data_IF_948732950729
#
_entry.id   IF_948732950729
#
_cell.length_a   1.000
_cell.length_b   1.000
_cell.length_c   1.000
_cell.angle_alpha   90.00
_cell.angle_beta   90.00
_cell.angle_gamma   90.00
#
_symmetry.space_group_name_H-M   'P 1'
#
loop_
_entity.id
_entity.type
_entity.pdbx_description
1 polymer ?
#
# COMPACT_ATOMS: atom_id res chain seq x y z
N UNK A 1 54.38 33.05 59.03
CA UNK A 1 53.75 32.17 58.64
C UNK A 1 52.58 31.77 57.53
N UNK A 2 53.22 31.67 56.44
CA UNK A 2 51.84 32.26 54.88
C UNK A 2 51.45 30.75 54.86
N UNK A 3 49.74 30.68 54.98
CA UNK A 3 49.43 29.48 54.51
C UNK A 3 48.93 29.61 52.74
N UNK A 4 49.52 28.30 52.16
CA UNK A 4 48.81 28.41 50.73
C UNK A 4 47.67 27.94 50.59
N UNK A 5 46.40 28.61 49.56
CA UNK A 5 45.29 28.73 49.45
C UNK A 5 45.80 27.59 48.04
N UNK A 6 45.08 26.13 48.39
CA UNK A 6 44.86 25.02 47.50
C UNK A 6 43.53 25.26 46.56
N UNK A 7 43.93 26.14 45.31
CA UNK A 7 42.43 26.13 44.51
C UNK A 7 42.11 24.62 43.58
N UNK A 8 41.22 23.73 44.36
CA UNK A 8 40.86 22.78 43.69
C UNK A 8 39.98 23.11 42.27
N UNK A 9 40.65 22.31 41.18
CA UNK A 9 39.94 23.32 40.08
C UNK A 9 39.40 22.02 39.50
N UNK A 10 38.07 21.87 39.83
CA UNK A 10 36.76 20.35 39.45
C UNK A 10 36.51 21.20 37.86
N UNK A 11 37.21 20.05 37.14
CA UNK A 11 36.66 19.86 35.31
C UNK A 11 35.84 19.13 35.24
N UNK A 12 34.49 20.28 34.84
CA UNK A 12 33.40 20.22 34.76
C UNK A 12 33.52 18.83 33.36
N UNK A 13 33.34 17.67 33.24
CA UNK A 13 33.35 16.92 32.09
C UNK A 13 31.94 16.82 31.85
N UNK A 14 31.57 17.46 30.67
CA UNK A 14 30.41 17.49 29.85
C UNK A 14 30.17 16.35 29.01
N UNK A 15 29.07 15.18 29.28
CA UNK A 15 29.20 14.30 28.30
C UNK A 15 28.68 14.95 26.48
N UNK A 16 29.73 15.00 26.10
CA UNK A 16 29.44 15.00 24.84
C UNK A 16 28.21 14.58 24.12
N UNK A 17 27.02 14.92 23.75
CA UNK A 17 25.95 14.28 23.30
C UNK A 17 26.96 13.73 21.67
N UNK A 18 26.85 12.43 21.49
CA UNK A 18 26.86 12.00 20.34
C UNK A 18 25.54 12.24 19.24
N UNK A 19 25.65 12.61 18.30
CA UNK A 19 24.64 12.65 17.65
C UNK A 19 24.73 11.56 16.73
N UNK A 20 23.83 11.00 17.23
CA UNK A 20 23.31 9.05 16.19
C UNK A 20 23.02 10.12 14.84
N UNK A 21 23.85 10.00 14.70
CA UNK A 21 23.52 9.27 12.30
C UNK A 21 22.67 9.14 12.65
N UNK A 22 21.18 9.23 12.07
CA UNK A 22 20.10 8.62 11.68
C UNK A 22 20.46 8.56 9.94
N UNK A 23 21.37 6.86 10.03
CA UNK A 23 20.94 6.63 8.40
C UNK A 23 19.89 6.51 7.81
N UNK A 24 19.77 7.53 7.10
CA UNK A 24 18.59 7.46 6.68
C UNK A 24 18.61 6.29 5.60
N UNK A 25 18.46 5.30 5.87
CA UNK A 25 18.28 4.35 4.59
C UNK A 25 17.20 4.74 3.57
N UNK A 26 17.86 4.63 2.24
CA UNK A 26 16.88 4.85 1.33
C UNK A 26 16.39 4.07 0.86
N UNK A 27 14.89 4.38 0.60
CA UNK A 27 13.75 3.69 0.37
C UNK A 27 13.44 3.46 -1.04
N UNK A 28 13.56 2.37 -1.62
CA UNK A 28 12.87 1.97 -2.97
C UNK A 28 11.63 2.53 -2.98
N UNK A 29 10.64 2.88 -3.56
CA UNK A 29 9.45 2.83 -4.06
C UNK A 29 9.07 2.18 -5.18
N UNK A 30 8.23 1.60 -5.87
CA UNK A 30 7.92 1.54 -7.14
C UNK A 30 6.54 1.61 -7.33
N UNK A 31 6.36 3.14 -8.59
CA UNK A 31 4.54 3.40 -8.72
C UNK A 31 4.39 2.53 -9.67
N UNK A 32 2.96 1.94 -9.58
CA UNK A 32 2.82 1.38 -10.43
C UNK A 32 1.23 1.45 -10.84
N UNK A 33 0.88 2.45 -12.24
CA UNK A 33 -0.17 2.74 -12.57
C UNK A 33 -1.55 1.99 -12.38
N UNK A 34 -2.45 2.56 -11.72
CA UNK A 34 -4.01 1.43 -12.65
C UNK A 34 -4.49 2.54 -12.89
N UNK A 35 -4.71 2.95 -14.18
CA UNK A 35 -5.72 3.29 -14.94
C UNK A 35 -6.69 2.45 -15.72
N UNK A 36 -7.66 3.53 -16.32
CA UNK A 36 -9.47 3.12 -16.58
C UNK A 36 -10.20 1.43 -16.08
N UNK A 37 -10.64 0.94 -16.26
CA UNK A 37 -11.45 -0.27 -16.66
C UNK A 37 -10.23 -1.59 -15.91
N UNK A 38 -10.76 -1.74 -14.73
CA UNK A 38 -9.80 -3.15 -14.20
C UNK A 38 -10.46 -4.37 -15.40
N UNK A 39 -9.53 -4.85 -15.84
CA UNK A 39 -9.68 -6.02 -16.78
C UNK A 39 -8.14 -6.45 -16.81
N UNK A 40 -8.00 -7.46 -18.31
CA UNK A 40 -6.63 -8.40 -18.38
C UNK A 40 -5.49 -7.38 -18.84
N UNK A 41 -5.70 -6.04 -19.31
CA UNK A 41 -4.56 -5.49 -19.69
C UNK A 41 -4.15 -4.94 -18.49
N UNK A 42 -5.10 -4.46 -16.80
CA UNK A 42 -4.91 -3.82 -15.95
C UNK A 42 -3.96 -4.96 -15.06
N UNK A 43 -4.60 -6.00 -15.00
CA UNK A 43 -3.77 -7.22 -14.17
C UNK A 43 -2.32 -7.33 -15.26
N UNK A 44 -2.61 -7.25 -16.25
CA UNK A 44 -0.91 -7.40 -17.15
C UNK A 44 0.29 -6.18 -16.18
N UNK A 45 -0.45 -5.28 -16.46
CA UNK A 45 0.57 -3.99 -15.64
C UNK A 45 0.84 -4.00 -14.70
N UNK A 46 -0.24 -4.83 -13.44
CA UNK A 46 0.41 -4.86 -11.98
C UNK A 46 1.48 -5.71 -11.85
N UNK A 47 0.82 -7.06 -12.94
CA UNK A 47 1.78 -8.37 -12.59
C UNK A 47 2.98 -7.97 -13.24
N UNK A 48 3.04 -6.71 -14.41
CA UNK A 48 4.78 -6.68 -15.21
C UNK A 48 5.25 -5.67 -13.90
N UNK A 49 4.37 -4.82 -13.45
CA UNK A 49 5.09 -3.91 -12.53
C UNK A 49 5.87 -4.56 -10.95
N UNK A 50 4.87 -4.66 -10.64
CA UNK A 50 4.99 -6.34 -9.38
C UNK A 50 6.90 -6.95 -9.59
N UNK A 51 6.24 -7.73 -11.05
CA UNK A 51 7.70 -8.22 -11.10
C UNK A 51 8.90 -7.20 -11.79
N UNK A 52 8.96 -6.01 -11.81
CA UNK A 52 9.68 -4.90 -12.21
C UNK A 52 10.52 -4.74 -10.55
N UNK A 53 9.55 -4.28 -9.67
CA UNK A 53 9.57 -3.93 -8.41
C UNK A 53 10.42 -5.13 -7.59
N UNK A 54 10.01 -6.17 -8.14
CA UNK A 54 10.94 -7.39 -6.99
C UNK A 54 12.61 -7.23 -7.79
N UNK A 55 12.64 -7.12 -9.46
CA UNK A 55 13.64 -6.90 -9.82
C UNK A 55 14.69 -6.24 -10.00
N UNK A 56 14.10 -4.99 -9.16
CA UNK A 56 14.76 -3.70 -8.77
C UNK A 56 15.29 -3.63 -7.20
N UNK A 57 14.39 -4.78 -6.37
CA UNK A 57 14.77 -4.37 -5.03
C UNK A 57 13.96 -3.25 -4.08
N UNK A 58 12.73 -3.53 -4.66
CA UNK A 58 11.91 -2.02 -4.17
C UNK A 58 11.45 -2.66 -2.55
N UNK A 59 11.65 -1.53 -1.54
CA UNK A 59 11.02 -1.88 -0.38
C UNK A 59 9.73 -1.88 -0.28
N UNK A 60 8.97 -1.29 -1.30
CA UNK A 60 7.38 -0.85 -1.46
C UNK A 60 7.24 -0.60 -2.79
N UNK A 61 5.86 -0.71 -3.25
CA UNK A 61 4.95 -0.66 -3.91
C UNK A 61 3.91 0.19 -3.87
N UNK A 62 3.66 1.14 -4.72
CA UNK A 62 2.23 1.88 -4.66
C UNK A 62 1.46 2.38 -5.74
N UNK A 63 0.33 1.48 -5.89
CA UNK A 63 -0.40 1.49 -6.47
C UNK A 63 -1.20 2.66 -6.86
N UNK A 64 -1.11 3.70 -8.22
CA UNK A 64 -1.73 4.47 -8.34
C UNK A 64 -2.58 4.84 -9.22
N UNK A 65 -4.25 4.96 -8.45
CA UNK A 65 -5.29 4.72 -8.68
C UNK A 65 -6.30 5.23 -9.22
N UNK A 66 -6.61 5.33 -10.59
CA UNK A 66 -7.91 5.93 -10.98
C UNK A 66 -8.19 5.36 -11.73
N UNK A 67 -9.52 4.50 -11.85
CA UNK A 67 -10.30 3.58 -11.68
C UNK A 67 -11.88 3.60 -11.90
N UNK A 68 -12.69 3.33 -12.58
CA UNK A 68 -14.20 3.23 -12.43
C UNK A 68 -14.09 2.14 -11.94
N UNK A 69 -13.58 1.15 -11.91
CA UNK A 69 -13.47 -0.02 -11.18
C UNK A 69 -13.78 -1.39 -12.59
N UNK A 70 -14.09 -2.64 -12.82
CA UNK A 70 -14.46 -3.54 -13.92
C UNK A 70 -14.33 -5.10 -13.58
N UNK A 71 -14.13 -5.62 -13.72
CA UNK A 71 -13.98 -7.31 -13.38
C UNK A 71 -13.63 -8.19 -12.35
N UNK A 72 -14.36 -8.58 -11.97
CA UNK A 72 -14.32 -9.68 -10.92
C UNK A 72 -12.65 -10.59 -10.56
N UNK A 73 -12.75 -11.16 -11.86
CA UNK A 73 -11.59 -11.94 -11.95
C UNK A 73 -10.64 -11.84 -12.11
N UNK A 74 -10.35 -10.45 -12.97
CA UNK A 74 -8.91 -9.56 -13.20
C UNK A 74 -8.94 -8.63 -11.46
N UNK A 75 -9.96 -8.48 -10.60
CA UNK A 75 -9.77 -8.01 -9.57
C UNK A 75 -9.26 -8.99 -8.69
N UNK A 76 -9.77 -10.65 -8.69
CA UNK A 76 -9.05 -11.22 -7.81
C UNK A 76 -7.26 -11.68 -8.18
N UNK A 77 -7.00 -11.69 -9.83
CA UNK A 77 -5.76 -12.02 -9.98
C UNK A 77 -4.71 -11.22 -9.71
N UNK A 78 -5.06 -10.03 -9.45
CA UNK A 78 -4.58 -8.45 -9.18
C UNK A 78 -4.36 -8.72 -7.78
N UNK A 79 -5.38 -8.81 -6.71
CA UNK A 79 -5.11 -9.14 -5.39
C UNK A 79 -4.46 -10.03 -4.94
N UNK A 80 -4.63 -11.35 -5.68
CA UNK A 80 -3.58 -12.35 -5.55
C UNK A 80 -2.16 -12.31 -5.99
N UNK A 81 -1.86 -11.33 -6.96
CA UNK A 81 -0.66 -10.87 -7.42
C UNK A 81 0.35 -10.11 -6.29
N UNK A 82 -0.38 -8.92 -5.76
CA UNK A 82 -0.28 -8.30 -4.50
C UNK A 82 0.04 -8.76 -3.47
N UNK A 83 -0.30 -10.17 -2.60
CA UNK A 83 -0.35 -10.90 -1.98
C UNK A 83 0.92 -11.83 -1.99
N UNK A 84 1.49 -11.77 -2.77
CA UNK A 84 2.39 -12.57 -3.25
C UNK A 84 4.33 -11.63 -3.08
N UNK A 85 3.97 -10.02 -3.07
CA UNK A 85 5.01 -9.13 -3.37
C UNK A 85 5.80 -9.16 -1.91
N UNK A 86 6.84 -9.44 -1.81
CA UNK A 86 7.63 -9.55 -0.49
C UNK A 86 7.64 -8.59 0.27
N UNK A 87 7.56 -7.39 -0.32
CA UNK A 87 7.86 -5.76 0.51
C UNK A 87 6.18 -5.24 0.68
N UNK A 88 6.98 -4.23 1.13
CA UNK A 88 5.09 -3.18 1.65
C UNK A 88 4.39 -2.40 0.09
N UNK A 89 2.75 -2.87 0.46
CA UNK A 89 1.74 -2.47 -0.44
C UNK A 89 1.14 -1.32 -0.13
N UNK A 90 0.85 -0.56 -1.08
CA UNK A 90 0.38 0.77 -0.42
C UNK A 90 -0.68 0.97 -1.69
N UNK A 91 -1.57 1.76 -1.80
CA UNK A 91 -2.36 2.35 -2.47
C UNK A 91 -2.71 3.79 -2.18
N UNK A 92 -2.24 5.14 -3.34
CA UNK A 92 -2.49 6.43 -3.53
C UNK A 92 -3.94 6.40 -4.52
N UNK A 93 -4.96 6.32 -3.68
CA UNK A 93 -6.23 7.16 -4.65
C UNK A 93 -6.03 8.32 -5.23
N UNK A 94 -5.46 8.81 -6.51
CA UNK A 94 -5.33 9.96 -6.84
C UNK A 94 -6.58 10.64 -7.03
N UNK A 95 -7.49 9.87 -8.23
CA UNK A 95 -9.02 10.47 -8.36
C UNK A 95 -10.11 9.54 -7.52
N UNK A 96 -10.03 8.66 -8.18
CA UNK A 96 -11.12 7.41 -8.13
C UNK A 96 -10.33 5.91 -7.68
N UNK A 97 -11.20 5.01 -6.85
CA UNK A 97 -11.27 3.70 -6.70
C UNK A 97 -12.42 2.81 -6.72
N UNK A 98 -13.01 2.99 -8.00
CA UNK A 98 -14.23 2.81 -7.60
C UNK A 98 -15.08 1.15 -7.64
N UNK A 99 -15.78 0.53 -7.58
CA UNK A 99 -15.75 -1.02 -7.70
C UNK A 99 -14.67 -1.65 -7.44
N UNK A 100 -14.03 -2.84 -8.08
CA UNK A 100 -12.74 -3.72 -8.02
C UNK A 100 -11.79 -2.18 -7.77
N UNK A 101 -11.14 -1.36 -8.03
CA UNK A 101 -10.80 -0.56 -7.71
C UNK A 101 -10.28 -0.10 -5.97
N UNK A 102 -11.82 -0.51 -5.05
CA UNK A 102 -12.09 -0.14 -4.13
C UNK A 102 -11.24 -1.80 -3.15
N UNK A 103 -11.80 -2.96 -3.59
CA UNK A 103 -11.42 -3.96 -3.24
C UNK A 103 -10.00 -3.94 -3.50
N UNK A 104 -9.35 -3.93 -4.55
CA UNK A 104 -7.82 -3.98 -4.85
C UNK A 104 -7.34 -2.94 -3.98
N UNK A 105 -7.43 -2.12 -3.29
CA UNK A 105 -6.97 -0.60 -2.65
C UNK A 105 -6.84 -1.55 -1.18
N UNK A 106 -8.01 -1.94 -0.92
CA UNK A 106 -8.22 -2.92 0.35
C UNK A 106 -7.31 -4.03 0.84
N UNK A 107 -6.92 -4.33 -0.62
CA UNK A 107 -5.83 -5.24 -0.33
C UNK A 107 -4.47 -5.60 -0.14
N UNK A 108 -4.47 -3.48 0.06
CA UNK A 108 -2.85 -2.93 0.45
C UNK A 108 -2.78 -2.74 1.61
N UNK A 109 -1.38 -2.95 2.21
CA UNK A 109 -1.52 -2.57 4.03
C UNK A 109 -1.91 -1.02 3.82
N UNK A 110 -1.88 -0.27 3.34
CA UNK A 110 -2.15 1.04 3.43
C UNK A 110 -2.93 1.55 2.12
N UNK A 111 -3.66 3.13 2.51
CA UNK A 111 -4.40 3.29 1.73
C UNK A 111 -4.47 4.86 1.67
N UNK A 112 -4.14 5.75 0.81
CA UNK A 112 -3.66 7.13 1.29
C UNK A 112 -4.66 8.01 -0.14
N UNK A 113 -4.96 9.53 0.17
CA UNK A 113 -5.97 9.43 -0.74
C UNK A 113 -5.09 11.09 -1.64
N UNK A 114 -5.53 11.21 -2.53
CA UNK A 114 -5.28 13.07 -3.39
C UNK A 114 -6.82 13.56 -2.58
N UNK A 115 -6.25 14.89 -2.63
CA UNK A 115 -7.05 15.70 -1.44
C UNK A 115 -8.40 15.90 -2.42
N UNK A 116 -8.86 15.51 -3.61
CA UNK A 116 -10.12 14.58 -3.60
C UNK A 116 -10.28 13.54 -4.70
N UNK A 117 -10.04 12.45 -4.07
CA UNK A 117 -9.59 10.98 -3.86
C UNK A 117 -11.10 10.44 -3.40
N UNK A 118 -11.91 9.75 -4.25
CA UNK A 118 -13.18 9.47 -3.84
C UNK A 118 -12.74 7.19 -3.74
N UNK A 119 -13.27 6.53 -2.94
CA UNK A 119 -13.36 4.97 -3.01
C UNK A 119 -14.74 4.65 -2.72
N UNK A 120 -15.40 3.49 -3.39
CA UNK A 120 -16.48 3.39 -3.00
C UNK A 120 -17.19 2.48 -3.87
N UNK A 121 -18.33 2.32 -4.01
CA UNK A 121 -19.39 1.93 -4.80
C UNK A 121 -19.03 0.09 -5.08
N UNK A 122 -18.25 -0.57 -3.93
CA UNK A 122 -18.05 -1.35 -4.24
C UNK A 122 -19.06 -2.90 -3.99
N UNK A 123 -20.29 -3.12 -4.65
CA UNK A 123 -21.19 -3.70 -4.92
C UNK A 123 -20.78 -4.54 -5.99
N UNK A 124 -20.90 -6.18 -5.66
CA UNK A 124 -20.64 -6.88 -7.14
C UNK A 124 -22.46 -6.52 -7.81
N UNK A 125 -21.73 -6.36 -9.20
CA UNK A 125 -22.68 -6.45 -10.49
C UNK A 125 -22.61 -7.52 -11.44
N UNK A 126 -23.40 -7.66 -12.28
CA UNK A 126 -23.37 -8.86 -13.13
C UNK A 126 -22.69 -7.62 -14.46
N UNK A 127 -22.02 -8.46 -15.68
CA UNK A 127 -21.14 -7.91 -16.46
C UNK A 127 -22.14 -6.98 -17.36
N UNK A 128 -23.62 -7.28 -17.48
CA UNK A 128 -24.55 -6.16 -17.71
C UNK A 128 -24.67 -4.65 -16.85
N UNK A 129 -24.53 -4.81 -15.39
CA UNK A 129 -24.67 -3.60 -14.85
C UNK A 129 -25.96 -4.16 -14.35
N UNK A 130 -26.59 -5.39 -14.15
CA UNK A 130 -27.79 -5.46 -13.16
C UNK A 130 -27.59 -6.83 -11.89
N UNK A 131 -27.85 -6.12 -10.73
CA UNK A 131 -28.13 -6.78 -9.92
C UNK A 131 -27.66 -8.29 -9.84
N UNK A 132 -26.48 -9.12 -8.94
CA UNK A 132 -26.65 -10.25 -9.15
C UNK A 132 -27.47 -10.71 -8.34
N UNK A 133 -28.32 -11.90 -8.45
CA UNK A 133 -28.89 -12.87 -7.41
C UNK A 133 -28.26 -12.61 -6.24
N UNK A 134 -29.09 -12.34 -4.84
CA UNK A 134 -28.90 -12.07 -3.81
C UNK A 134 -27.72 -13.22 -3.48
N UNK A 135 -27.97 -15.01 -3.11
CA UNK A 135 -27.37 -15.49 -3.17
C UNK A 135 -26.07 -15.28 -3.75
N UNK A 136 -25.74 -15.26 -4.61
CA UNK A 136 -24.49 -15.08 -5.63
C UNK A 136 -23.62 -14.13 -4.93
N UNK A 137 -24.77 -12.29 -4.75
CA UNK A 137 -24.01 -11.56 -3.95
C UNK A 137 -23.68 -12.20 -2.70
N UNK A 138 -24.13 -12.63 -1.69
CA UNK A 138 -23.53 -13.15 -0.69
C UNK A 138 -22.07 -14.10 -0.95
N UNK A 139 -22.16 -14.80 -2.22
CA UNK A 139 -21.09 -15.68 -2.00
C UNK A 139 -19.92 -14.88 -2.45
N UNK A 140 -19.98 -13.96 -3.38
CA UNK A 140 -18.90 -13.17 -3.45
C UNK A 140 -18.22 -12.06 -2.32
N UNK A 141 -19.51 -11.65 -1.73
CA UNK A 141 -19.00 -10.41 -0.55
C UNK A 141 -18.41 -11.17 0.15
N UNK A 142 -18.77 -12.48 0.65
CA UNK A 142 -17.60 -13.80 1.74
C UNK A 142 -16.43 -13.63 1.50
N UNK A 143 -16.35 -14.34 -0.26
CA UNK A 143 -14.90 -14.43 -0.62
C UNK A 143 -14.37 -13.34 -0.82
N UNK A 144 -14.60 -11.80 -0.96
CA UNK A 144 -13.88 -11.09 -1.20
C UNK A 144 -13.53 -10.64 0.52
N UNK A 145 -14.46 -10.32 1.26
CA UNK A 145 -13.83 -10.61 2.57
C UNK A 145 -13.17 -11.06 3.15
N UNK A 146 -12.96 -12.66 3.10
CA UNK A 146 -12.05 -13.23 3.01
C UNK A 146 -10.39 -12.72 3.02
N UNK A 147 -10.58 -12.72 1.06
CA UNK A 147 -9.33 -12.27 0.35
C UNK A 147 -8.69 -11.11 1.60
N UNK A 148 -9.42 -9.76 1.73
CA UNK A 148 -9.06 -8.87 2.14
C UNK A 148 -8.60 -8.89 3.59
N UNK A 149 -9.27 -9.94 4.58
CA UNK A 149 -8.53 -10.41 5.97
C UNK A 149 -7.10 -11.04 5.39
N UNK A 150 -6.94 -12.30 4.80
CA UNK A 150 -5.78 -12.35 4.38
C UNK A 150 -4.72 -11.47 3.77
N UNK A 151 -4.90 -10.48 3.48
CA UNK A 151 -4.10 -9.52 2.53
C UNK A 151 -3.51 -8.89 4.06
N UNK A 152 -4.43 -8.63 5.01
CA UNK A 152 -4.15 -7.61 5.83
C UNK A 152 -3.58 -8.27 7.59
N UNK A 153 -4.01 -9.99 7.39
CA UNK A 153 -3.19 -10.61 8.46
C UNK A 153 -2.07 -11.05 8.62
N UNK A 154 -1.19 -11.24 7.37
CA UNK A 154 -0.02 -11.41 7.44
C UNK A 154 0.99 -10.90 7.12
#
# INVERSE_FOLDING_TARGET
MLRPLLLLFLALCLPSAAATDTDSAIVRVHVIPVRDQIGPAAHYVVRRGLKEAIEHRADAVVLDMKTPGGALGSTFEIMEALAKFPGRTFTYVNTEAISAGAFIAAATEEIWFAPEGIIGAAAPVSAGGQDVEATMKQKIVSYLKARIRAANEG
#
